data_IF_628820041435
#
_entry.id   IF_628820041435
#
_cell.length_a   1.000
_cell.length_b   1.000
_cell.length_c   1.000
_cell.angle_alpha   90.00
_cell.angle_beta   90.00
_cell.angle_gamma   90.00
#
_symmetry.space_group_name_H-M   'P 1'
#
loop_
_entity.id
_entity.type
_entity.pdbx_description
1 polymer ?
#
# COMPACT_ATOMS: atom_id res chain seq x y z
N UNK A 1 6.78 2.76 18.22
CA UNK A 1 5.67 3.70 18.04
C UNK A 1 5.85 4.51 16.76
N UNK A 2 7.07 4.95 16.46
CA UNK A 2 7.37 5.62 15.20
C UNK A 2 7.89 4.62 14.18
N UNK A 3 8.72 3.68 14.65
CA UNK A 3 9.21 2.63 13.76
C UNK A 3 8.04 1.75 13.33
N UNK A 4 7.22 1.37 14.30
CA UNK A 4 6.01 0.59 14.10
C UNK A 4 5.21 1.13 12.92
N UNK A 5 4.79 2.39 13.01
CA UNK A 5 4.05 3.04 11.94
C UNK A 5 4.92 3.18 10.69
N UNK A 6 6.23 3.24 10.94
CA UNK A 6 7.19 3.38 9.85
C UNK A 6 7.02 2.26 8.83
N UNK A 7 7.34 1.04 9.27
CA UNK A 7 7.27 -0.10 8.36
C UNK A 7 5.83 -0.37 7.95
N UNK A 8 4.89 -0.01 8.82
CA UNK A 8 3.46 -0.10 8.57
C UNK A 8 3.07 0.74 7.37
N UNK A 9 3.43 2.02 7.41
CA UNK A 9 3.17 2.90 6.26
C UNK A 9 3.85 2.34 5.02
N UNK A 10 4.94 1.60 5.20
CA UNK A 10 5.56 0.90 4.10
C UNK A 10 4.73 -0.24 3.55
N UNK A 11 3.74 -0.76 4.28
CA UNK A 11 3.00 -1.89 3.71
C UNK A 11 1.69 -1.44 3.10
N UNK A 12 0.98 -0.54 3.79
CA UNK A 12 -0.24 0.00 3.19
C UNK A 12 0.09 0.70 1.87
N UNK A 13 1.30 1.25 1.84
CA UNK A 13 1.85 1.98 0.71
C UNK A 13 2.02 1.07 -0.49
N UNK A 14 2.54 -0.13 -0.25
CA UNK A 14 2.71 -1.11 -1.32
C UNK A 14 1.36 -1.68 -1.73
N UNK A 15 0.66 -2.24 -0.75
CA UNK A 15 -0.70 -2.73 -0.84
C UNK A 15 -1.57 -1.84 -1.72
N UNK A 16 -1.41 -0.53 -1.54
CA UNK A 16 -2.17 0.46 -2.27
C UNK A 16 -1.71 0.55 -3.72
N UNK A 17 -0.40 0.62 -3.93
CA UNK A 17 0.14 0.63 -5.29
C UNK A 17 -0.43 -0.55 -6.08
N UNK A 18 -0.56 -1.68 -5.39
CA UNK A 18 -1.13 -2.88 -6.00
C UNK A 18 -2.58 -2.65 -6.39
N UNK A 19 -3.38 -2.25 -5.41
CA UNK A 19 -4.80 -2.00 -5.63
C UNK A 19 -5.01 -1.07 -6.82
N UNK A 20 -4.27 0.04 -6.85
CA UNK A 20 -4.38 0.98 -7.96
C UNK A 20 -4.17 0.26 -9.29
N UNK A 21 -3.24 -0.69 -9.27
CA UNK A 21 -2.82 -1.42 -10.45
C UNK A 21 -3.88 -2.41 -10.93
N UNK A 22 -4.27 -3.31 -10.03
CA UNK A 22 -5.24 -4.35 -10.37
C UNK A 22 -6.61 -3.75 -10.67
N UNK A 23 -7.06 -2.81 -9.84
CA UNK A 23 -8.36 -2.20 -10.09
C UNK A 23 -8.36 -1.49 -11.44
N UNK A 24 -7.25 -0.82 -11.72
CA UNK A 24 -7.13 -0.08 -12.98
C UNK A 24 -7.31 -1.00 -14.18
N UNK A 25 -6.86 -2.25 -14.07
CA UNK A 25 -7.08 -3.23 -15.12
C UNK A 25 -8.57 -3.56 -15.20
N UNK A 26 -9.21 -3.71 -14.06
CA UNK A 26 -10.64 -3.94 -13.95
C UNK A 26 -11.53 -2.98 -14.69
N UNK A 27 -11.07 -1.77 -14.95
CA UNK A 27 -11.96 -0.77 -15.52
C UNK A 27 -12.40 -1.12 -16.93
#
# INVERSE_FOLDING_TARGET
>A
YVYQLKDEVGELKGEVRALKDEVKDLK
#
